data_IF_966528787370
#
_entry.id   IF_966528787370
#
_cell.length_a   1.000
_cell.length_b   1.000
_cell.length_c   1.000
_cell.angle_alpha   90.00
_cell.angle_beta   90.00
_cell.angle_gamma   90.00
#
_symmetry.space_group_name_H-M   'P 1'
#
loop_
_entity.id
_entity.type
_entity.pdbx_description
1 polymer ?
#
# COMPACT_ATOMS: atom_id res chain seq x y z
N UNK A 1 10.77 49.51 -75.36
CA UNK A 1 9.72 50.14 -75.79
C UNK A 1 8.76 48.91 -76.22
N UNK A 2 7.38 49.50 -75.97
CA UNK A 2 6.36 48.34 -76.80
C UNK A 2 6.56 46.93 -76.81
N UNK A 3 5.97 46.36 -75.32
CA UNK A 3 4.28 45.72 -75.29
C UNK A 3 4.13 44.82 -77.03
N UNK A 4 3.84 43.56 -76.45
CA UNK A 4 2.10 43.40 -76.03
C UNK A 4 2.00 41.70 -75.82
N UNK A 5 1.42 41.53 -74.50
CA UNK A 5 -0.25 40.41 -74.58
C UNK A 5 -0.23 39.32 -74.42
N UNK A 6 -0.62 38.49 -73.29
CA UNK A 6 -2.13 37.77 -73.59
C UNK A 6 -1.78 36.13 -72.57
N UNK A 7 -2.42 35.95 -71.41
CA UNK A 7 -3.66 34.31 -71.31
C UNK A 7 -2.42 33.14 -71.42
N UNK A 8 -2.94 32.31 -70.31
CA UNK A 8 -4.01 32.18 -69.89
C UNK A 8 -3.91 31.13 -68.08
N UNK A 9 -4.63 30.80 -67.48
CA UNK A 9 -4.96 30.18 -66.28
C UNK A 9 -4.17 28.73 -66.26
N UNK A 10 -3.55 28.38 -65.04
CA UNK A 10 -3.81 26.67 -64.55
C UNK A 10 -3.29 26.66 -63.11
N UNK A 11 -3.95 27.05 -62.10
CA UNK A 11 -3.88 25.93 -60.64
C UNK A 11 -3.92 24.87 -60.76
N UNK A 12 -3.14 23.96 -60.60
CA UNK A 12 -3.35 22.70 -59.57
C UNK A 12 -2.13 22.09 -59.02
N UNK A 13 -2.25 21.72 -57.54
CA UNK A 13 -1.90 21.02 -56.43
C UNK A 13 -0.21 20.60 -56.98
N UNK A 14 0.59 21.42 -55.95
CA UNK A 14 1.87 20.47 -55.43
C UNK A 14 1.82 19.91 -54.20
N UNK A 15 1.88 18.79 -54.98
CA UNK A 15 1.93 17.45 -53.73
C UNK A 15 3.71 18.06 -52.97
N UNK A 16 3.59 18.67 -51.97
CA UNK A 16 4.67 18.48 -51.47
C UNK A 16 4.57 17.23 -50.19
N UNK A 17 5.65 16.39 -50.51
CA UNK A 17 5.82 15.33 -49.45
C UNK A 17 6.41 15.21 -48.46
N UNK A 18 5.94 14.92 -47.12
CA UNK A 18 6.26 15.30 -45.78
C UNK A 18 7.23 14.47 -45.68
N UNK A 19 8.81 14.76 -44.88
CA UNK A 19 9.69 13.38 -44.99
C UNK A 19 9.10 13.24 -43.63
N UNK A 20 8.19 11.89 -43.47
CA UNK A 20 8.40 11.25 -41.98
C UNK A 20 10.07 11.20 -41.96
N UNK A 21 10.95 11.98 -40.96
CA UNK A 21 11.89 11.79 -40.41
C UNK A 21 11.71 10.52 -39.25
N UNK A 22 11.89 9.30 -39.83
CA UNK A 22 12.21 8.15 -39.17
C UNK A 22 12.66 9.02 -38.09
N UNK A 23 12.36 8.39 -36.93
CA UNK A 23 12.99 8.43 -35.10
C UNK A 23 13.36 6.54 -35.42
N UNK A 24 14.64 6.75 -35.73
CA UNK A 24 15.40 6.10 -35.84
C UNK A 24 15.13 5.41 -34.13
N UNK A 25 14.74 4.65 -34.09
CA UNK A 25 14.91 3.49 -32.62
C UNK A 25 15.86 3.00 -32.64
N UNK A 26 17.17 3.82 -31.45
CA UNK A 26 18.17 3.78 -30.93
C UNK A 26 18.03 2.74 -29.83
N UNK A 27 17.84 1.45 -29.98
CA UNK A 27 18.26 0.41 -29.24
C UNK A 27 19.37 0.46 -28.94
N UNK A 28 19.58 0.98 -27.96
CA UNK A 28 21.22 0.77 -27.64
C UNK A 28 20.73 0.76 -25.59
N UNK A 29 20.45 -1.20 -25.66
CA UNK A 29 20.33 -1.77 -24.31
C UNK A 29 21.44 -1.33 -23.64
N UNK A 30 21.10 -0.91 -22.03
CA UNK A 30 22.01 -1.36 -21.02
C UNK A 30 22.08 -0.12 -19.80
N UNK A 31 21.69 1.04 -19.61
CA UNK A 31 21.44 1.51 -18.58
C UNK A 31 20.85 2.73 -18.37
N UNK A 32 19.97 3.13 -17.90
CA UNK A 32 18.73 4.07 -17.45
C UNK A 32 19.75 5.50 -17.95
N UNK A 33 20.44 5.76 -17.88
CA UNK A 33 21.31 6.56 -18.44
C UNK A 33 20.73 8.03 -19.15
N UNK A 34 19.47 7.10 -20.16
CA UNK A 34 19.37 8.34 -21.26
C UNK A 34 17.76 8.98 -20.73
N UNK A 35 17.25 8.46 -20.03
CA UNK A 35 16.07 9.64 -19.03
C UNK A 35 16.91 9.98 -18.13
N UNK A 36 17.67 9.84 -17.31
CA UNK A 36 18.21 10.69 -15.98
C UNK A 36 18.89 11.81 -17.15
N UNK A 37 19.23 12.23 -18.21
CA UNK A 37 19.71 12.90 -18.79
C UNK A 37 19.19 13.83 -19.75
N UNK A 38 17.97 13.66 -19.87
CA UNK A 38 17.11 14.24 -20.96
C UNK A 38 16.80 15.60 -20.98
N UNK A 39 16.86 15.76 -21.94
CA UNK A 39 17.09 17.67 -22.68
C UNK A 39 15.77 17.64 -23.00
N UNK A 40 14.84 17.16 -23.41
CA UNK A 40 13.12 17.02 -23.35
C UNK A 40 12.35 16.63 -22.43
N UNK A 41 10.75 17.21 -22.20
CA UNK A 41 10.22 16.04 -21.32
C UNK A 41 10.30 14.60 -21.70
N UNK A 42 10.41 13.69 -20.83
CA UNK A 42 10.55 11.89 -20.99
C UNK A 42 8.78 11.92 -20.40
N UNK A 43 8.26 10.90 -22.00
CA UNK A 43 6.70 10.21 -21.41
C UNK A 43 7.07 9.22 -20.58
N UNK A 44 5.52 9.15 -19.80
CA UNK A 44 5.86 7.61 -18.64
C UNK A 44 6.20 6.63 -19.64
N UNK A 45 5.61 6.17 -20.50
CA UNK A 45 5.88 4.55 -21.15
C UNK A 45 7.68 4.45 -21.78
N UNK A 46 8.10 5.87 -22.04
CA UNK A 46 9.72 5.55 -21.82
C UNK A 46 10.12 5.37 -20.71
N UNK A 47 9.72 6.11 -19.81
CA UNK A 47 10.05 6.19 -18.24
C UNK A 47 10.31 5.11 -17.29
N UNK A 48 9.38 5.09 -17.46
CA UNK A 48 8.89 2.91 -16.90
C UNK A 48 9.63 2.39 -17.68
N UNK A 49 9.60 2.29 -18.98
CA UNK A 49 9.95 1.01 -19.88
C UNK A 49 11.00 0.94 -20.12
N UNK A 50 11.96 1.39 -19.12
CA UNK A 50 13.38 1.24 -19.02
C UNK A 50 13.72 0.78 -17.47
N UNK A 51 14.53 0.23 -16.75
CA UNK A 51 15.35 -0.14 -15.50
C UNK A 51 15.59 1.21 -14.76
N UNK A 52 14.87 1.32 -13.64
CA UNK A 52 14.67 2.81 -12.66
C UNK A 52 14.13 2.19 -11.61
N UNK A 53 14.54 3.55 -10.74
CA UNK A 53 13.75 3.79 -9.18
C UNK A 53 12.99 4.61 -9.06
N UNK A 54 11.96 4.43 -8.61
CA UNK A 54 10.78 5.78 -7.87
C UNK A 54 10.74 5.82 -6.69
N UNK A 55 10.73 6.75 -6.52
CA UNK A 55 9.69 6.82 -4.83
C UNK A 55 8.55 7.75 -5.00
N UNK A 56 7.86 6.96 -4.21
CA UNK A 56 6.47 7.69 -3.62
C UNK A 56 6.70 8.20 -2.91
N UNK A 57 5.74 9.48 -2.40
CA UNK A 57 5.68 10.29 -1.38
C UNK A 57 4.80 11.34 -1.69
N UNK A 58 3.87 12.00 -0.24
CA UNK A 58 2.41 13.11 -0.66
C UNK A 58 3.18 14.25 -1.72
N UNK A 59 1.82 13.75 -2.18
CA UNK A 59 2.23 14.48 -3.52
C UNK A 59 1.79 16.17 -3.46
N UNK A 60 1.50 16.17 -2.51
CA UNK A 60 1.17 17.67 -1.93
C UNK A 60 2.42 18.81 -0.81
N UNK A 61 3.21 17.69 -0.76
CA UNK A 61 4.69 18.37 -0.33
C UNK A 61 5.38 18.46 -1.33
N UNK A 62 6.46 19.83 -0.91
CA UNK A 62 7.46 20.20 -1.81
C UNK A 62 9.24 18.71 -1.55
N UNK A 63 9.92 18.57 -2.10
CA UNK A 63 10.82 17.26 -2.10
C UNK A 63 11.71 18.12 -1.33
N UNK A 64 11.72 17.49 -0.11
CA UNK A 64 12.94 17.74 1.18
C UNK A 64 13.52 17.06 1.77
N UNK A 65 14.35 17.29 2.33
CA UNK A 65 15.37 16.41 3.40
C UNK A 65 14.98 15.57 4.49
N UNK A 66 13.41 15.82 5.17
CA UNK A 66 12.87 15.27 5.56
C UNK A 66 11.27 14.85 5.46
N UNK A 67 11.47 14.59 3.93
CA UNK A 67 10.07 14.07 3.37
C UNK A 67 10.06 12.93 3.39
N UNK A 68 8.93 11.99 3.96
CA UNK A 68 9.17 10.31 3.86
C UNK A 68 8.59 10.16 2.51
N UNK A 69 9.78 9.00 2.20
CA UNK A 69 9.45 8.12 1.01
C UNK A 69 8.61 6.97 1.89
N UNK A 70 7.25 6.32 0.89
CA UNK A 70 6.08 5.69 1.10
C UNK A 70 6.68 4.51 1.15
N UNK A 71 7.02 4.34 -0.60
CA UNK A 71 6.99 3.30 -1.06
C UNK A 71 8.88 3.90 -2.06
N UNK A 72 9.85 2.74 -2.51
CA UNK A 72 10.16 2.24 -3.39
C UNK A 72 9.57 1.55 -4.63
N UNK A 73 10.08 1.87 -5.73
CA UNK A 73 9.53 0.82 -6.61
C UNK A 73 10.54 0.80 -7.74
N UNK A 74 11.22 -0.52 -7.82
CA UNK A 74 12.11 -0.77 -8.87
C UNK A 74 11.13 -1.38 -10.41
N UNK A 75 11.89 -0.59 -11.11
CA UNK A 75 11.26 -1.19 -12.57
C UNK A 75 12.37 -2.03 -13.10
N UNK A 76 12.15 -3.44 -13.72
CA UNK A 76 13.00 -4.21 -14.41
C UNK A 76 13.42 -3.95 -15.86
N UNK A 77 12.85 -2.84 -16.67
CA UNK A 77 12.80 -2.41 -17.79
C UNK A 77 11.76 -3.69 -19.07
N UNK A 78 11.38 -4.45 -18.38
CA UNK A 78 10.31 -5.52 -18.96
C UNK A 78 8.69 -5.50 -19.03
N UNK A 79 8.81 -4.26 -17.98
CA UNK A 79 6.93 -4.03 -18.13
C UNK A 79 7.07 -4.63 -16.20
N UNK A 80 8.14 -4.64 -15.10
CA UNK A 80 7.55 -5.20 -14.10
C UNK A 80 8.12 -3.95 -12.89
N UNK A 81 7.30 -4.27 -12.60
CA UNK A 81 7.65 -3.20 -11.10
C UNK A 81 7.91 -4.08 -9.56
N UNK A 82 8.86 -4.19 -8.81
CA UNK A 82 8.67 -4.38 -7.65
C UNK A 82 8.40 -3.20 -6.16
N UNK A 83 7.78 -3.26 -5.00
CA UNK A 83 7.37 -2.59 -4.79
C UNK A 83 7.82 -2.45 -3.02
N UNK A 84 8.07 -1.93 -2.63
CA UNK A 84 9.19 -1.86 -1.33
C UNK A 84 8.31 -1.02 -0.30
N UNK A 85 8.28 -1.25 0.62
CA UNK A 85 7.60 -0.56 1.67
C UNK A 85 8.72 0.38 2.72
N UNK A 86 8.52 1.57 2.86
CA UNK A 86 9.28 2.30 3.97
C UNK A 86 8.77 3.24 5.00
N UNK A 87 9.40 2.97 5.71
CA UNK A 87 8.69 3.17 6.81
C UNK A 87 9.52 4.76 7.53
N UNK A 88 10.75 4.49 7.30
CA UNK A 88 11.71 6.09 8.10
C UNK A 88 12.22 5.71 6.96
N UNK A 89 12.12 6.22 5.73
CA UNK A 89 13.18 6.36 4.45
C UNK A 89 12.73 7.96 3.97
N UNK A 90 13.83 8.69 4.10
CA UNK A 90 13.23 10.05 3.06
C UNK A 90 14.14 10.63 2.10
N UNK A 91 14.44 11.87 1.48
CA UNK A 91 14.97 12.19 0.24
C UNK A 91 15.97 12.45 0.76
N UNK A 92 16.68 13.11 1.95
CA UNK A 92 17.70 13.28 2.63
C UNK A 92 18.96 11.90 3.10
N UNK A 93 18.18 10.85 2.96
CA UNK A 93 18.96 9.38 3.01
C UNK A 93 19.44 9.04 1.68
N UNK A 94 18.68 9.80 0.58
CA UNK A 94 19.34 8.90 -1.02
C UNK A 94 20.20 9.98 -1.36
N UNK A 95 21.39 10.52 -0.64
CA UNK A 95 22.23 11.47 -1.22
C UNK A 95 22.94 10.90 -1.41
N UNK A 96 24.16 11.24 -2.77
CA UNK A 96 24.70 10.72 -3.30
C UNK A 96 24.84 8.85 -3.54
N UNK A 97 23.26 8.44 -3.33
CA UNK A 97 23.15 6.82 -3.72
C UNK A 97 22.85 6.75 -5.08
N UNK A 98 23.36 5.52 -5.73
CA UNK A 98 23.14 4.98 -7.11
C UNK A 98 21.51 4.09 -6.96
N UNK A 99 20.64 3.99 -7.72
CA UNK A 99 19.79 3.06 -8.05
C UNK A 99 19.62 2.30 -7.24
N UNK A 100 21.23 1.14 -7.64
CA UNK A 100 21.29 -0.18 -6.29
C UNK A 100 21.53 -0.08 -5.34
N UNK A 101 21.87 0.82 -4.62
CA UNK A 101 21.77 1.41 -3.43
C UNK A 101 20.90 1.72 -2.55
N UNK A 102 19.92 2.75 -3.71
CA UNK A 102 18.69 2.93 -3.51
C UNK A 102 17.61 1.80 -2.98
N UNK A 103 18.08 0.49 -4.22
CA UNK A 103 16.80 -0.37 -3.81
C UNK A 103 17.26 -1.37 -2.77
N UNK A 104 18.37 -1.55 -2.48
CA UNK A 104 19.13 -2.08 -0.93
C UNK A 104 18.83 -1.67 -0.24
N UNK A 105 18.60 -0.24 -0.12
CA UNK A 105 18.42 0.41 0.99
C UNK A 105 16.82 0.04 1.08
N UNK A 106 15.93 -0.17 0.28
CA UNK A 106 14.04 -0.12 0.00
C UNK A 106 14.41 -1.36 0.65
N UNK A 107 14.93 -2.25 0.23
CA UNK A 107 14.91 -3.88 0.68
C UNK A 107 15.09 -3.93 2.18
N UNK A 108 16.10 -3.42 2.78
CA UNK A 108 16.08 -3.03 4.39
C UNK A 108 15.02 -2.37 4.85
N UNK A 109 14.49 -1.51 4.41
CA UNK A 109 13.25 -0.74 5.08
C UNK A 109 12.09 -1.92 4.86
N UNK A 110 11.92 -2.50 4.07
CA UNK A 110 10.53 -3.49 3.51
C UNK A 110 10.79 -4.30 4.50
N UNK A 111 11.87 -5.08 5.14
CA UNK A 111 12.35 -6.31 6.00
C UNK A 111 11.90 -5.79 7.29
N UNK A 112 12.82 -4.25 7.69
CA UNK A 112 11.75 -4.08 8.73
C UNK A 112 10.85 -3.24 9.06
N UNK A 113 10.23 -2.80 7.67
CA UNK A 113 8.21 -2.90 8.05
C UNK A 113 7.88 -4.03 8.50
N UNK A 114 8.11 -4.68 7.98
CA UNK A 114 7.81 -6.22 7.99
C UNK A 114 7.87 -6.87 9.27
N UNK A 115 8.90 -6.71 9.99
CA UNK A 115 9.64 -7.16 11.23
C UNK A 115 8.43 -6.39 12.41
N UNK A 116 8.38 -5.20 12.19
CA UNK A 116 7.89 -4.31 13.01
C UNK A 116 6.34 -4.53 12.80
N UNK A 117 5.51 -4.93 11.93
CA UNK A 117 4.65 -4.81 11.43
C UNK A 117 3.93 -6.67 12.14
N UNK A 118 4.71 -8.03 12.06
CA UNK A 118 4.71 -8.58 12.86
C UNK A 118 4.79 -8.59 14.02
N UNK A 119 5.99 -8.14 14.66
CA UNK A 119 5.97 -8.02 16.39
C UNK A 119 4.61 -7.14 16.55
N UNK A 120 4.17 -5.98 15.92
CA UNK A 120 2.87 -5.50 16.37
C UNK A 120 1.61 -6.13 16.66
N UNK A 121 2.04 -6.89 15.16
CA UNK A 121 0.67 -8.20 15.15
C UNK A 121 0.67 -9.27 16.56
N UNK A 122 2.03 -10.17 16.74
CA UNK A 122 2.23 -10.74 17.70
C UNK A 122 1.96 -9.77 19.51
N UNK A 123 2.00 -8.94 19.69
CA UNK A 123 1.80 -8.14 20.89
C UNK A 123 0.39 -8.01 20.97
N UNK A 124 -0.50 -7.70 20.32
CA UNK A 124 -1.68 -6.73 20.28
C UNK A 124 -2.43 -8.33 20.36
N UNK A 125 -1.89 -9.76 20.05
CA UNK A 125 -2.05 -10.72 19.98
C UNK A 125 -2.03 -11.72 21.02
N UNK A 126 -1.21 -11.19 21.63
CA UNK A 126 -0.70 -11.52 23.15
C UNK A 126 -1.77 -10.64 24.24
N UNK A 127 -1.97 -9.77 23.86
CA UNK A 127 -3.00 -9.08 24.96
C UNK A 127 -3.89 -9.48 25.12
N UNK A 128 -4.46 -9.79 23.64
CA UNK A 128 -5.73 -10.58 23.61
C UNK A 128 -6.00 -12.15 24.37
N UNK A 129 -4.88 -12.65 24.20
CA UNK A 129 -4.88 -13.63 24.47
C UNK A 129 -4.89 -13.85 26.00
N UNK A 130 -3.81 -12.76 26.96
CA UNK A 130 -3.92 -12.64 27.82
C UNK A 130 -5.45 -12.53 28.94
N UNK A 131 -5.73 -11.24 28.14
CA UNK A 131 -7.18 -10.95 28.22
C UNK A 131 -8.40 -12.26 28.64
N UNK A 132 -8.44 -12.99 27.25
CA UNK A 132 -9.44 -14.02 27.32
C UNK A 132 -9.45 -15.25 28.22
N UNK A 133 -7.66 -15.48 28.76
CA UNK A 133 -7.31 -16.38 29.28
C UNK A 133 -7.49 -15.95 31.06
N UNK A 134 -7.57 -15.06 31.16
CA UNK A 134 -8.37 -14.26 32.48
C UNK A 134 -9.53 -14.43 32.72
N UNK A 135 -10.14 -13.87 31.66
CA UNK A 135 -11.33 -13.86 31.93
C UNK A 135 -11.73 -15.76 32.02
N UNK A 136 -11.17 -16.62 30.89
CA UNK A 136 -11.99 -17.82 31.15
C UNK A 136 -11.71 -18.39 32.06
N UNK A 137 -10.57 -18.09 33.03
CA UNK A 137 -9.78 -18.52 34.05
C UNK A 137 -11.06 -18.25 35.00
N UNK A 138 -11.61 -16.87 35.78
CA UNK A 138 -12.22 -16.37 36.45
C UNK A 138 -13.76 -16.94 36.52
N UNK A 139 -14.78 -16.93 34.99
CA UNK A 139 -15.88 -17.45 34.80
C UNK A 139 -15.65 -18.87 35.12
N UNK A 140 -14.69 -19.94 34.83
CA UNK A 140 -14.89 -21.25 35.22
C UNK A 140 -14.41 -21.54 36.38
N UNK A 141 -13.43 -21.00 37.41
CA UNK A 141 -13.62 -20.98 38.78
C UNK A 141 -14.67 -20.76 39.50
N UNK A 142 -16.15 -20.34 38.84
CA UNK A 142 -16.83 -19.12 39.71
C UNK A 142 -17.99 -20.33 39.55
N UNK A 143 -17.74 -21.01 38.24
CA UNK A 143 -18.30 -22.32 37.52
C UNK A 143 -17.75 -23.27 38.49
N UNK A 144 -17.13 -23.86 38.88
CA UNK A 144 -16.19 -25.09 39.46
C UNK A 144 -16.88 -25.10 40.98
N UNK A 145 -17.18 -23.87 41.72
CA UNK A 145 -17.55 -23.42 42.91
C UNK A 145 -18.62 -23.39 42.90
N UNK A 146 -19.57 -23.17 42.25
CA UNK A 146 -21.40 -23.27 41.40
C UNK A 146 -21.68 -21.78 42.19
N UNK A 147 -20.85 -21.03 42.53
CA UNK A 147 -21.02 -19.17 42.71
C UNK A 147 -21.35 -18.24 41.79
N UNK A 148 -21.33 -18.61 40.75
CA UNK A 148 -21.62 -17.62 39.50
C UNK A 148 -21.61 -16.08 39.76
N UNK A 149 -20.71 -15.35 40.65
CA UNK A 149 -20.60 -14.44 40.91
C UNK A 149 -20.20 -13.41 39.91
N UNK A 150 -20.05 -13.45 38.78
CA UNK A 150 -20.32 -12.24 37.83
C UNK A 150 -21.60 -11.86 37.02
N UNK A 151 -22.57 -12.99 37.61
CA UNK A 151 -23.86 -12.94 36.85
C UNK A 151 -24.71 -11.71 37.80
N UNK A 152 -25.01 -10.41 36.95
CA UNK A 152 -25.90 -9.49 37.31
C UNK A 152 -27.53 -9.71 36.95
N UNK A 153 -28.47 -10.35 38.44
CA UNK A 153 -29.87 -10.25 38.20
C UNK A 153 -30.10 -9.13 38.79
N UNK A 154 -31.28 -7.98 37.56
CA UNK A 154 -31.81 -6.92 38.37
C UNK A 154 -30.36 -6.11 39.73
N UNK A 155 -29.01 -6.06 39.18
CA UNK A 155 -28.27 -5.28 40.13
C UNK A 155 -27.57 -5.90 41.40
N UNK A 156 -28.01 -7.41 41.58
CA UNK A 156 -27.44 -8.00 42.82
C UNK A 156 -26.54 -9.11 41.85
N UNK A 157 -25.28 -8.85 42.33
CA UNK A 157 -24.75 -10.31 41.36
C UNK A 157 -24.52 -11.23 42.17
N UNK A 158 -24.38 -12.19 41.56
CA UNK A 158 -24.03 -13.97 41.81
C UNK A 158 -25.49 -14.73 42.21
N UNK A 159 -25.45 -16.08 42.12
CA UNK A 159 -26.66 -17.04 41.52
C UNK A 159 -27.54 -17.55 42.87
N UNK A 160 -27.07 -16.87 44.29
CA UNK A 160 -27.89 -16.77 45.58
C UNK A 160 -28.79 -15.87 45.33
N UNK A 161 -28.88 -14.77 44.43
CA UNK A 161 -29.92 -13.75 43.93
C UNK A 161 -30.98 -14.13 42.78
N UNK A 162 -30.26 -15.41 42.11
CA UNK A 162 -31.11 -15.49 41.32
C UNK A 162 -32.22 -16.22 41.50
N UNK A 163 -33.43 -15.88 41.22
CA UNK A 163 -34.64 -17.06 41.24
C UNK A 163 -34.63 -18.41 40.76
N UNK A 164 -34.75 -19.52 41.60
CA UNK A 164 -34.76 -20.53 41.75
C UNK A 164 -34.39 -21.32 40.19
N UNK A 165 -36.00 -20.83 39.67
CA UNK A 165 -36.42 -21.53 38.09
C UNK A 165 -35.50 -21.02 36.99
N UNK A 166 -34.78 -19.37 37.54
CA UNK A 166 -33.97 -19.35 36.16
C UNK A 166 -32.59 -19.43 36.59
N UNK A 167 -32.25 -20.04 37.54
CA UNK A 167 -30.76 -20.44 37.62
C UNK A 167 -30.01 -21.43 36.95
N UNK A 168 -31.07 -22.58 36.09
CA UNK A 168 -30.84 -23.23 35.16
C UNK A 168 -30.27 -22.79 33.98
N UNK A 169 -30.84 -21.83 33.20
CA UNK A 169 -30.50 -20.59 32.15
C UNK A 169 -29.39 -20.02 32.65
N UNK A 170 -29.07 -19.49 33.74
CA UNK A 170 -28.19 -18.70 33.89
C UNK A 170 -26.60 -19.91 34.13
N UNK A 171 -26.70 -20.97 34.78
CA UNK A 171 -25.52 -22.20 33.96
C UNK A 171 -25.73 -22.74 32.99
N UNK A 172 -26.96 -22.53 31.90
CA UNK A 172 -26.26 -22.84 30.98
C UNK A 172 -25.43 -21.49 30.22
N UNK A 173 -25.58 -20.06 30.56
CA UNK A 173 -25.27 -19.01 29.70
C UNK A 173 -23.92 -18.67 30.33
N UNK A 174 -23.33 -19.74 31.47
CA UNK A 174 -21.27 -19.73 31.65
C UNK A 174 -21.17 -20.64 30.65
N UNK A 175 -21.53 -21.89 30.44
CA UNK A 175 -21.11 -23.06 29.90
C UNK A 175 -20.99 -22.32 28.10
N UNK A 176 -21.78 -21.82 27.97
CA UNK A 176 -22.10 -21.17 26.35
C UNK A 176 -20.69 -19.86 26.61
N UNK A 177 -20.78 -19.36 27.25
CA UNK A 177 -19.69 -18.15 27.26
C UNK A 177 -17.97 -18.99 27.53
N UNK A 178 -18.23 -19.89 28.29
CA UNK A 178 -16.95 -20.89 28.61
C UNK A 178 -16.38 -21.20 27.31
N UNK A 179 -17.39 -21.76 26.63
CA UNK A 179 -17.29 -22.93 25.25
C UNK A 179 -16.69 -22.16 24.16
N UNK A 180 -17.45 -20.39 23.99
CA UNK A 180 -17.03 -19.58 22.85
C UNK A 180 -15.49 -18.56 23.22
N UNK A 181 -15.60 -18.97 24.57
CA UNK A 181 -14.09 -18.30 25.31
C UNK A 181 -13.02 -18.89 24.80
N UNK A 182 -13.29 -20.39 25.01
CA UNK A 182 -12.19 -21.50 24.86
C UNK A 182 -11.79 -21.38 23.38
N UNK A 183 -12.96 -21.17 22.29
CA UNK A 183 -12.97 -21.37 21.26
C UNK A 183 -12.46 -19.98 20.43
N UNK A 184 -12.24 -19.19 21.16
CA UNK A 184 -11.59 -17.87 20.87
C UNK A 184 -10.19 -17.66 20.73
N UNK A 185 -9.99 -18.70 22.30
CA UNK A 185 -8.61 -18.33 22.57
C UNK A 185 -7.81 -19.54 21.64
N UNK A 186 -8.34 -20.54 21.27
CA UNK A 186 -7.66 -21.70 20.63
C UNK A 186 -7.57 -20.72 18.78
N UNK A 187 -8.51 -19.87 18.69
CA UNK A 187 -8.12 -19.40 17.28
C UNK A 187 -7.37 -18.33 17.22
N UNK A 188 -7.45 -17.29 18.56
CA UNK A 188 -5.94 -16.52 18.71
C UNK A 188 -4.90 -17.16 18.65
N UNK A 189 -4.57 -18.38 19.47
CA UNK A 189 -3.30 -19.36 19.70
C UNK A 189 -2.89 -19.49 18.57
N UNK A 190 -3.96 -19.78 17.47
CA UNK A 190 -3.77 -20.35 16.11
C UNK A 190 -3.18 -19.39 15.08
N UNK A 191 -3.39 -18.31 15.17
CA UNK A 191 -3.39 -16.86 14.81
C UNK A 191 -1.87 -16.23 15.33
N UNK A 192 -1.65 -16.64 16.15
CA UNK A 192 -0.38 -16.23 16.75
C UNK A 192 1.08 -17.20 16.54
N UNK A 193 0.47 -18.53 16.67
CA UNK A 193 1.25 -19.27 15.73
C UNK A 193 1.85 -19.03 14.46
N UNK A 194 0.80 -18.39 13.65
CA UNK A 194 0.61 -18.26 12.03
C UNK A 194 1.91 -16.82 12.08
N UNK A 195 1.17 -16.17 13.11
CA UNK A 195 2.32 -14.93 12.59
C UNK A 195 3.83 -14.97 13.20
N UNK A 196 3.82 -15.69 14.39
CA UNK A 196 5.51 -16.19 15.02
C UNK A 196 6.05 -16.73 13.52
N UNK A 197 5.20 -17.96 12.42
CA UNK A 197 5.69 -18.43 11.58
C UNK A 197 5.99 -17.54 10.49
N UNK A 198 5.78 -16.60 10.30
CA UNK A 198 5.76 -15.81 9.41
C UNK A 198 7.13 -15.29 9.09
N UNK A 199 8.02 -15.34 7.85
CA UNK A 199 9.06 -15.31 7.39
C UNK A 199 9.32 -13.98 6.15
N UNK A 200 9.92 -13.34 6.51
CA UNK A 200 10.38 -12.19 5.45
C UNK A 200 10.12 -12.94 4.39
N UNK A 201 9.52 -12.17 3.03
CA UNK A 201 10.22 -12.48 1.70
C UNK A 201 10.13 -11.20 0.43
N UNK A 202 11.25 -11.56 -0.02
CA UNK A 202 11.73 -10.07 -0.75
C UNK A 202 10.40 -9.73 -1.80
N UNK A 203 9.65 -9.28 -2.11
CA UNK A 203 8.76 -8.38 -3.60
C UNK A 203 9.14 -8.93 -4.57
N UNK A 204 8.17 -10.09 -5.52
CA UNK A 204 8.41 -9.64 -7.03
C UNK A 204 8.04 -8.84 -7.54
N UNK A 205 8.92 -9.00 -8.68
CA UNK A 205 8.18 -7.85 -9.67
C UNK A 205 6.92 -8.44 -10.91
N UNK A 206 6.49 -7.50 -10.49
CA UNK A 206 5.16 -7.92 -10.82
C UNK A 206 4.60 -6.84 -12.40
N UNK A 207 3.88 -7.73 -13.15
CA UNK A 207 3.34 -6.75 -14.12
C UNK A 207 3.02 -4.83 -13.77
N UNK A 208 3.17 -3.96 -14.41
CA UNK A 208 2.38 -2.57 -14.80
C UNK A 208 1.65 -2.26 -15.90
N UNK A 209 0.91 -1.26 -15.45
CA UNK A 209 0.23 -0.94 -16.71
C UNK A 209 0.18 0.61 -16.85
N UNK A 210 0.25 1.45 -17.70
CA UNK A 210 -0.21 2.60 -17.93
C UNK A 210 -1.15 3.10 -18.64
N UNK A 211 -2.20 3.53 -17.84
CA UNK A 211 -3.63 3.73 -18.68
C UNK A 211 -3.72 5.18 -18.49
N UNK A 212 -4.11 6.06 -20.02
CA UNK A 212 -4.51 6.72 -20.55
C UNK A 212 -5.48 7.19 -20.66
N UNK A 213 -6.51 8.18 -20.29
CA UNK A 213 -7.31 8.65 -20.32
C UNK A 213 -7.39 9.57 -21.01
N UNK A 214 -8.28 9.88 -22.23
CA UNK A 214 -8.57 11.01 -23.19
C UNK A 214 -9.65 12.06 -22.84
N UNK A 215 -9.46 13.35 -23.43
CA UNK A 215 -10.24 14.34 -23.26
C UNK A 215 -12.09 14.04 -24.02
N UNK A 216 -12.19 13.26 -24.63
CA UNK A 216 -13.08 12.81 -25.01
C UNK A 216 -13.16 12.97 -26.96
N UNK A 217 -12.11 13.64 -27.13
CA UNK A 217 -11.65 13.83 -28.46
C UNK A 217 -10.94 12.36 -29.05
N UNK A 218 -9.75 11.30 -28.20
CA UNK A 218 -9.11 10.42 -28.79
C UNK A 218 -8.29 10.89 -28.88
N UNK A 219 -7.73 12.45 -28.86
CA UNK A 219 -6.58 13.37 -29.94
C UNK A 219 -5.28 13.78 -28.60
N UNK A 220 -6.30 14.05 -27.31
CA UNK A 220 -5.61 14.59 -26.60
C UNK A 220 -5.25 13.91 -25.34
N UNK A 221 -4.39 13.59 -24.21
CA UNK A 221 -4.79 13.01 -23.05
C UNK A 221 -5.28 14.00 -22.02
N UNK A 222 -6.46 13.64 -21.22
CA UNK A 222 -6.62 14.32 -19.88
C UNK A 222 -6.12 14.13 -18.84
N UNK A 223 -5.88 12.53 -18.77
CA UNK A 223 -5.08 11.92 -17.63
C UNK A 223 -4.29 10.72 -17.81
N UNK A 224 -3.17 10.46 -16.74
CA UNK A 224 -2.45 9.26 -17.46
C UNK A 224 -2.19 8.79 -15.60
N UNK A 225 -2.11 7.38 -15.65
CA UNK A 225 -1.81 6.61 -14.43
C UNK A 225 -0.63 5.40 -14.55
N UNK A 226 -0.07 5.29 -13.81
CA UNK A 226 0.50 3.80 -13.11
C UNK A 226 -0.20 3.08 -12.44
N UNK A 227 -0.49 1.87 -13.05
CA UNK A 227 -0.90 1.20 -12.43
C UNK A 227 -0.40 0.05 -11.73
N UNK A 228 -0.60 -0.88 -10.71
CA UNK A 228 0.37 -1.64 -10.23
C UNK A 228 -0.27 -2.85 -9.21
N UNK A 229 0.21 -4.18 -9.09
CA UNK A 229 -0.45 -4.94 -7.44
C UNK A 229 1.16 -4.30 -6.60
N UNK A 230 0.48 -3.52 -4.95
CA UNK A 230 1.35 -2.96 -4.40
C UNK A 230 0.92 -4.38 -3.42
N UNK A 231 2.43 -5.26 -2.84
CA UNK A 231 2.49 -5.99 -1.53
C UNK A 231 2.26 -5.67 -0.69
N UNK A 232 1.42 -5.99 -0.02
CA UNK A 232 0.95 -5.55 1.59
C UNK A 232 1.26 -6.98 2.48
N UNK A 233 1.88 -6.34 3.88
CA UNK A 233 2.01 -7.45 5.00
C UNK A 233 0.54 -7.63 5.56
N UNK A 234 0.33 -8.98 5.58
CA UNK A 234 -1.29 -9.59 6.66
C UNK A 234 -1.12 -10.21 7.64
N UNK A 235 -1.33 -9.90 8.89
CA UNK A 235 -0.72 -10.98 9.91
C UNK A 235 -2.39 -10.78 10.59
N UNK A 236 -2.53 -12.10 11.60
CA UNK A 236 -3.44 -12.13 12.43
C UNK A 236 -3.74 -11.02 13.20
N UNK A 237 -4.78 -10.60 13.57
CA UNK A 237 -5.03 -9.58 15.32
C UNK A 237 -6.28 -10.16 15.51
N UNK A 238 -6.21 -10.14 16.41
CA UNK A 238 -6.98 -10.58 17.95
C UNK A 238 -8.02 -9.20 18.15
N UNK A 239 -8.83 -9.27 17.96
CA UNK A 239 -9.73 -7.65 18.10
C UNK A 239 -9.89 -8.25 19.84
N UNK A 240 -9.35 -6.88 20.93
CA UNK A 240 -10.04 -6.83 21.81
C UNK A 240 -10.08 -5.36 22.32
N UNK A 241 -11.45 -5.05 22.76
CA UNK A 241 -11.79 -3.46 22.95
C UNK A 241 -11.28 -2.91 24.04
N UNK A 242 -10.71 -1.93 24.04
CA UNK A 242 -9.95 -1.36 25.55
C UNK A 242 -10.55 -1.40 26.81
N UNK A 243 -11.88 -1.16 26.54
CA UNK A 243 -13.21 -1.13 27.74
C UNK A 243 -12.99 -2.50 28.62
N UNK A 244 -13.09 -3.63 27.58
CA UNK A 244 -13.15 -4.72 28.01
C UNK A 244 -11.84 -6.14 28.50
N UNK A 245 -11.02 -4.75 29.02
CA UNK A 245 -9.83 -5.41 29.38
C UNK A 245 -9.68 -5.47 31.25
N UNK A 246 -10.74 -4.92 31.73
CA UNK A 246 -11.24 -4.36 33.27
C UNK A 246 -11.50 -5.47 33.38
N UNK A 247 -11.14 -6.56 33.50
CA UNK A 247 -11.81 -8.36 34.04
C UNK A 247 -11.84 -8.18 35.83
N UNK A 248 -11.59 -7.06 35.97
CA UNK A 248 -11.66 -6.83 37.95
C UNK A 248 -13.25 -6.70 38.28
N UNK A 249 -13.39 -5.76 37.26
CA UNK A 249 -14.88 -4.98 37.48
C UNK A 249 -15.85 -6.10 37.13
N UNK A 250 -17.00 -6.25 38.03
CA UNK A 250 -18.24 -7.70 37.81
C UNK A 250 -19.23 -7.16 36.53
N UNK A 251 -19.09 -5.53 36.04
CA UNK A 251 -19.94 -5.29 35.44
C UNK A 251 -19.57 -5.74 33.59
N UNK A 252 -17.99 -5.90 33.42
CA UNK A 252 -17.22 -6.45 32.42
C UNK A 252 -17.39 -7.70 32.20
N UNK A 253 -17.22 -8.48 33.23
CA UNK A 253 -17.68 -9.63 33.17
C UNK A 253 -19.18 -10.09 32.71
N UNK A 254 -19.62 -9.52 33.39
CA UNK A 254 -21.08 -9.70 33.24
C UNK A 254 -21.91 -9.17 31.49
N UNK A 255 -21.13 -8.33 31.25
CA UNK A 255 -21.25 -8.05 29.93
C UNK A 255 -20.52 -8.70 28.52
N UNK A 256 -19.50 -9.33 29.37
CA UNK A 256 -19.42 -10.72 28.61
C UNK A 256 -19.68 -12.19 28.45
N UNK A 257 -20.49 -11.93 29.38
CA UNK A 257 -21.43 -13.16 29.69
C UNK A 257 -22.73 -13.04 29.20
N UNK A 258 -23.49 -11.72 28.66
CA UNK A 258 -24.57 -11.04 28.04
C UNK A 258 -24.37 -11.43 26.51
N UNK A 259 -23.25 -11.05 26.31
CA UNK A 259 -22.57 -11.24 24.89
C UNK A 259 -22.52 -12.57 24.29
N UNK A 260 -22.67 -14.13 25.46
CA UNK A 260 -22.10 -15.24 25.06
C UNK A 260 -20.47 -15.36 24.94
N UNK A 261 -19.75 -14.50 25.32
CA UNK A 261 -18.44 -14.42 25.16
C UNK A 261 -17.55 -13.40 24.20
N UNK A 262 -16.34 -14.17 24.03
CA UNK A 262 -15.51 -12.33 22.99
C UNK A 262 -16.11 -12.31 21.68
N UNK A 263 -15.86 -11.54 21.15
CA UNK A 263 -16.59 -11.54 20.06
C UNK A 263 -14.69 -11.33 18.98
N UNK A 264 -14.29 -12.78 18.69
CA UNK A 264 -13.45 -13.09 17.46
C UNK A 264 -13.75 -13.23 16.14
N UNK A 265 -13.83 -12.70 15.26
CA UNK A 265 -14.99 -12.55 14.42
C UNK A 265 -13.05 -12.33 13.63
N UNK A 266 -11.77 -12.48 13.85
CA UNK A 266 -10.66 -12.30 12.97
C UNK A 266 -10.31 -14.03 12.55
N UNK A 267 -9.86 -13.55 10.58
CA UNK A 267 -9.86 -14.77 10.27
C UNK A 267 -8.53 -14.33 10.20
N UNK A 268 -7.57 -15.31 10.15
CA UNK A 268 -5.99 -16.32 10.41
C UNK A 268 -5.59 -16.21 8.56
N UNK A 269 -5.16 -15.21 8.12
CA UNK A 269 -4.89 -15.40 6.68
C UNK A 269 -4.48 -16.24 6.00
N UNK A 270 -4.48 -16.57 4.96
CA UNK A 270 -4.26 -17.69 4.07
C UNK A 270 -2.42 -17.35 4.00
N UNK A 271 -1.96 -16.06 4.06
CA UNK A 271 -0.51 -15.56 3.84
C UNK A 271 0.31 -14.54 4.50
N UNK A 272 1.28 -14.45 4.89
CA UNK A 272 1.63 -13.23 5.25
C UNK A 272 1.81 -12.28 4.42
N UNK A 273 1.07 -12.27 3.02
CA UNK A 273 1.50 -11.34 1.93
C UNK A 273 0.08 -11.39 1.40
N UNK A 274 -0.36 -10.04 1.10
CA UNK A 274 -1.22 -10.20 0.25
C UNK A 274 -1.06 -9.10 -0.94
N UNK A 275 -1.99 -8.78 -1.82
CA UNK A 275 -1.77 -7.71 -2.58
C UNK A 275 -3.18 -6.96 -2.46
N UNK A 276 -2.66 -5.31 -3.05
CA UNK A 276 -3.99 -4.56 -3.68
C UNK A 276 -3.63 -3.98 -5.11
N UNK A 277 -4.63 -3.51 -5.41
CA UNK A 277 -4.73 -2.87 -6.85
C UNK A 277 -3.94 -1.31 -6.06
N UNK A 278 -2.61 -0.27 -6.83
CA UNK A 278 -2.68 0.44 -6.64
C UNK A 278 -2.61 1.40 -8.06
N UNK A 279 -2.77 2.56 -8.43
CA UNK A 279 -2.65 3.79 -9.20
C UNK A 279 -1.96 5.19 -8.43
N UNK A 280 -1.04 5.20 -9.52
CA UNK A 280 -1.10 6.59 -9.06
C UNK A 280 -1.17 7.30 -10.38
N UNK A 281 -1.55 8.23 -10.00
CA UNK A 281 -1.89 9.87 -11.31
C UNK A 281 -1.19 10.28 -11.64
N UNK A 282 -0.43 10.39 -12.76
CA UNK A 282 0.90 10.74 -12.91
C UNK A 282 0.88 12.60 -12.99
N UNK A 283 0.27 12.99 -11.92
CA UNK A 283 0.02 14.89 -12.46
C UNK A 283 1.48 15.56 -12.72
N UNK A 284 1.62 16.84 -13.23
CA UNK A 284 2.77 17.49 -13.24
C UNK A 284 3.10 18.09 -11.94
N UNK A 285 4.18 18.22 -11.57
CA UNK A 285 4.27 18.92 -10.25
C UNK A 285 4.18 19.88 -9.86
N UNK A 286 3.43 20.34 -8.85
CA UNK A 286 3.22 21.56 -7.99
C UNK A 286 4.27 22.48 -8.03
N UNK A 287 5.17 21.81 -7.94
CA UNK A 287 6.22 23.21 -6.96
C UNK A 287 7.29 23.38 -8.41
N UNK A 288 7.89 22.03 -9.09
CA UNK A 288 8.94 22.39 -10.07
C UNK A 288 9.33 21.16 -10.75
N UNK A 289 9.72 21.31 -11.93
CA UNK A 289 10.20 19.93 -12.81
C UNK A 289 11.68 19.52 -11.87
N UNK A 290 12.34 19.62 -11.59
CA UNK A 290 13.60 19.05 -10.86
C UNK A 290 13.70 19.87 -9.66
N UNK A 291 13.88 19.04 -8.36
CA UNK A 291 14.19 19.59 -7.19
C UNK A 291 15.77 19.19 -6.49
N UNK A 292 16.07 19.42 -5.91
CA UNK A 292 17.38 19.25 -5.60
C UNK A 292 17.92 18.94 -3.65
N UNK A 293 17.86 17.97 -3.27
CA UNK A 293 17.89 17.73 -1.57
C UNK A 293 19.85 17.31 -1.82
N UNK A 294 20.08 18.29 -1.16
CA UNK A 294 21.34 18.19 -0.61
C UNK A 294 22.35 18.03 -2.55
N UNK A 295 23.35 17.12 -2.72
CA UNK A 295 23.70 17.27 -3.88
C UNK A 295 23.02 16.33 -4.76
N UNK A 296 21.80 15.26 -4.94
CA UNK A 296 20.79 14.56 -5.38
C UNK A 296 19.72 15.63 -6.10
N UNK A 297 19.74 15.84 -7.30
CA UNK A 297 18.70 15.83 -8.01
C UNK A 297 17.88 15.32 -7.93
N UNK A 298 16.17 15.49 -7.73
CA UNK A 298 14.56 14.54 -8.23
C UNK A 298 14.51 15.17 -9.15
N UNK A 299 13.48 14.70 -10.49
CA UNK A 299 12.47 15.11 -11.10
C UNK A 299 11.55 14.09 -11.18
N UNK A 300 10.30 14.01 -11.67
CA UNK A 300 8.97 13.41 -11.63
C UNK A 300 7.74 13.63 -11.95
N UNK A 301 6.66 13.07 -11.34
CA UNK A 301 5.01 13.50 -11.08
C UNK A 301 5.19 14.33 -9.45
N UNK A 302 4.03 14.63 -8.79
CA UNK A 302 3.81 14.84 -8.33
C UNK A 302 3.42 13.18 -6.95
N UNK A 303 4.19 13.21 -6.28
CA UNK A 303 3.64 12.20 -5.31
C UNK A 303 5.16 10.94 -6.24
N UNK A 304 5.52 11.31 -6.75
CA UNK A 304 6.40 9.66 -7.73
C UNK A 304 7.71 10.81 -8.51
N UNK A 305 9.00 10.96 -7.92
CA UNK A 305 10.10 10.94 -8.13
C UNK A 305 11.31 9.80 -8.14
N UNK A 306 12.10 10.21 -9.11
CA UNK A 306 13.46 9.64 -9.47
C UNK A 306 14.47 10.31 -8.96
N UNK A 307 15.84 9.76 -9.40
CA UNK A 307 17.19 10.66 -9.41
C UNK A 307 17.10 11.06 -10.85
N UNK A 308 17.65 11.94 -11.13
CA UNK A 308 17.75 12.70 -12.25
C UNK A 308 18.40 13.86 -12.18
N UNK A 309 19.19 13.78 -13.45
CA UNK A 309 20.62 15.03 -13.27
C UNK A 309 20.04 16.61 -13.40
N UNK A 310 21.24 17.51 -13.16
CA UNK A 310 20.87 18.54 -13.40
C UNK A 310 20.50 19.28 -14.81
N UNK A 311 19.70 20.02 -15.24
CA UNK A 311 19.28 20.26 -15.99
C UNK A 311 18.18 19.47 -17.03
N UNK A 312 17.77 18.34 -15.93
CA UNK A 312 16.64 17.59 -16.50
C UNK A 312 15.26 18.22 -16.99
N UNK A 313 14.59 18.32 -18.34
CA UNK A 313 13.99 19.10 -18.56
C UNK A 313 12.40 18.24 -18.19
N UNK A 314 12.22 17.03 -17.31
CA UNK A 314 10.83 16.85 -17.00
C UNK A 314 10.48 15.65 -17.31
N UNK A 315 8.79 15.48 -16.71
CA UNK A 315 8.34 13.82 -17.66
C UNK A 315 7.13 14.69 -18.32
N UNK A 316 6.42 14.30 -18.86
CA UNK A 316 5.32 14.48 -19.49
C UNK A 316 4.39 13.47 -19.68
N UNK A 317 3.05 13.22 -20.14
CA UNK A 317 2.11 12.42 -19.88
C UNK A 317 2.37 11.88 -21.80
N UNK A 318 2.22 10.51 -21.70
CA UNK A 318 2.29 10.31 -23.04
C UNK A 318 0.97 11.16 -23.94
N UNK A 319 1.29 10.47 -25.61
CA UNK A 319 -0.02 10.53 -26.78
C UNK A 319 -0.70 9.52 -26.72
N UNK A 320 -2.13 9.55 -26.96
CA UNK A 320 -2.68 8.59 -27.23
C UNK A 320 -2.41 7.31 -28.12
N UNK A 321 -1.42 7.73 -29.28
CA UNK A 321 -1.13 6.77 -30.36
C UNK A 321 0.75 6.42 -29.68
N UNK A 322 0.73 6.50 -28.78
CA UNK A 322 2.05 5.65 -28.14
C UNK A 322 1.81 3.87 -27.71
N UNK A 323 3.13 3.69 -28.11
CA UNK A 323 3.22 2.04 -27.53
C UNK A 323 3.16 1.84 -26.34
N UNK A 324 2.16 0.70 -25.90
CA UNK A 324 2.89 -0.15 -24.45
C UNK A 324 1.84 0.72 -23.19
N UNK A 325 0.82 1.47 -23.88
CA UNK A 325 -0.39 2.21 -22.68
C UNK A 325 -1.59 2.10 -22.95
N UNK A 326 -2.56 1.40 -22.00
CA UNK A 326 -4.23 1.36 -22.39
C UNK A 326 -4.89 2.43 -22.30
N UNK A 327 -5.45 2.88 -23.70
CA UNK A 327 -6.49 3.81 -23.70
C UNK A 327 -7.92 3.78 -23.77
N UNK A 328 -8.33 4.71 -23.17
CA UNK A 328 -10.19 4.71 -22.84
C UNK A 328 -11.01 4.49 -24.58
#
# INVERSE_FOLDING_TARGET
>A
MKQYTRREALKLFGIGTVSVAGLGLAGCSGSGEGVKNASEPVPASQAFGQAGVWMVYDGDEQIGKDVAIEEVLSFDGNGNVASYQCKSLTFGDLDGLSDDEIVELAKQQDEAAFNAAKQAAIDATDEAIQAWQQCYDTLKAEADAGTYDSIDYYGDYGIENVPEEDRAQVVETYQTTLDNTQDALDAANKGQAFNEAAAYQEPEAKPYTLRLETDGSGNAAANESLVFQLAKFSFYQANINADENDLTSDRTRFRILNDYGWDNNAEIPDSAFSSTKKSIELCSPTYSTTQTVYGTTFGGYSGLATVANEGHAGFTWDTPDAEGIEVD
#
